data_IF_491480638763
#
_entry.id   IF_491480638763
#
_cell.length_a   1.000
_cell.length_b   1.000
_cell.length_c   1.000
_cell.angle_alpha   90.00
_cell.angle_beta   90.00
_cell.angle_gamma   90.00
#
_symmetry.space_group_name_H-M   'P 1'
#
loop_
_entity.id
_entity.type
_entity.pdbx_description
1 polymer ?
#
# COMPACT_ATOMS: atom_id res chain seq x y z
N UNK A 1 17.53 35.45 34.88
CA UNK A 1 16.86 35.26 33.40
C UNK A 1 17.90 34.89 32.63
N UNK A 2 18.08 33.56 32.06
CA UNK A 2 18.31 33.53 30.90
C UNK A 2 17.25 32.94 29.83
N UNK A 3 17.43 33.59 28.55
CA UNK A 3 16.70 33.66 27.67
C UNK A 3 16.51 31.96 26.86
N UNK A 4 15.24 31.79 26.78
CA UNK A 4 14.51 30.09 26.13
C UNK A 4 14.90 30.51 24.75
N UNK A 5 15.47 29.85 24.12
CA UNK A 5 16.20 29.88 22.75
C UNK A 5 14.49 28.69 22.32
N UNK A 6 13.82 28.82 21.79
CA UNK A 6 12.79 28.46 20.86
C UNK A 6 13.13 27.00 19.62
N UNK A 7 13.71 26.28 20.43
CA UNK A 7 13.65 25.22 19.52
C UNK A 7 12.45 25.03 18.44
N UNK A 8 12.24 25.77 17.58
CA UNK A 8 11.54 25.37 16.28
C UNK A 8 11.30 23.97 15.64
N UNK A 9 10.42 23.48 16.34
CA UNK A 9 10.00 21.77 15.68
C UNK A 9 10.57 22.09 14.24
N UNK A 10 11.35 20.56 13.78
CA UNK A 10 11.31 20.42 12.62
C UNK A 10 10.72 20.01 12.00
N UNK A 11 9.59 20.60 10.83
CA UNK A 11 8.98 20.55 9.72
C UNK A 11 9.37 19.23 9.56
N UNK A 12 8.64 18.40 9.53
CA UNK A 12 9.27 16.95 8.82
C UNK A 12 8.52 17.67 7.48
N UNK A 13 8.85 18.01 6.74
CA UNK A 13 9.01 18.54 5.02
C UNK A 13 8.88 17.09 4.46
N UNK A 14 7.19 16.81 4.36
CA UNK A 14 6.55 15.64 3.33
C UNK A 14 6.72 16.05 1.97
N UNK A 15 7.91 15.45 1.40
CA UNK A 15 7.98 15.90 0.10
C UNK A 15 6.64 15.47 -0.80
N UNK A 16 5.60 16.23 -1.32
CA UNK A 16 4.75 16.04 -2.02
C UNK A 16 5.58 15.33 -4.04
N UNK A 17 4.82 14.06 -3.25
CA UNK A 17 5.25 13.20 -4.72
C UNK A 17 4.54 12.98 -5.81
N UNK A 18 5.69 13.35 -6.79
CA UNK A 18 4.85 13.08 -8.52
C UNK A 18 3.78 11.74 -8.54
N UNK A 19 2.71 12.03 -8.98
CA UNK A 19 2.50 10.62 -9.51
C UNK A 19 3.40 9.61 -10.72
N UNK A 20 3.29 8.59 -10.41
CA UNK A 20 3.86 7.87 -11.20
C UNK A 20 3.20 7.63 -12.94
N UNK A 21 3.81 8.43 -13.55
CA UNK A 21 3.04 8.88 -15.32
C UNK A 21 3.33 7.05 -15.19
N UNK A 22 2.10 6.81 -16.03
CA UNK A 22 2.27 5.58 -16.85
C UNK A 22 3.16 4.42 -16.19
N UNK A 23 1.80 3.21 -15.64
CA UNK A 23 2.36 2.26 -14.75
C UNK A 23 2.31 0.95 -15.74
N UNK A 24 2.95 0.78 -16.12
CA UNK A 24 3.20 -0.81 -16.28
C UNK A 24 3.05 -1.90 -15.03
N UNK A 25 1.84 -2.77 -14.98
CA UNK A 25 1.71 -3.53 -14.05
C UNK A 25 2.45 -4.98 -14.03
N UNK A 26 3.09 -5.24 -13.12
CA UNK A 26 4.08 -6.76 -13.26
C UNK A 26 3.37 -7.14 -11.97
N UNK A 27 3.33 -8.97 -11.78
CA UNK A 27 2.91 -9.45 -10.94
C UNK A 27 3.39 -9.84 -10.26
N UNK A 28 3.97 -10.07 -8.75
CA UNK A 28 4.86 -10.29 -7.95
C UNK A 28 3.86 -11.60 -7.30
N UNK A 29 3.95 -12.87 -7.44
CA UNK A 29 3.53 -14.09 -6.61
C UNK A 29 4.13 -14.54 -5.86
N UNK A 30 3.50 -14.79 -4.28
CA UNK A 30 4.97 -15.00 -3.04
C UNK A 30 4.73 -16.61 -3.56
N UNK A 31 5.59 -17.45 -2.32
CA UNK A 31 5.37 -18.48 -2.33
C UNK A 31 3.83 -18.93 -2.14
N UNK A 32 3.52 -18.47 -1.32
CA UNK A 32 2.23 -18.76 -0.45
C UNK A 32 0.99 -18.88 -1.31
N UNK A 33 1.50 -18.34 -2.47
CA UNK A 33 -0.01 -18.07 -3.32
C UNK A 33 -0.31 -16.60 -4.16
N UNK A 34 -0.36 -15.42 -2.95
CA UNK A 34 -0.41 -14.27 -2.65
C UNK A 34 0.03 -14.04 -4.01
N UNK A 35 -0.72 -12.45 -4.75
CA UNK A 35 -0.81 -12.05 -5.48
C UNK A 35 -0.30 -10.77 -5.33
N UNK A 36 1.14 -10.01 -5.41
CA UNK A 36 1.21 -8.52 -5.34
C UNK A 36 1.26 -7.71 -6.78
N UNK A 37 0.62 -6.73 -7.29
CA UNK A 37 0.77 -5.78 -8.19
C UNK A 37 1.46 -4.71 -8.10
N UNK A 38 2.71 -4.89 -9.01
CA UNK A 38 3.43 -4.05 -8.33
C UNK A 38 3.56 -2.99 -9.87
N UNK A 39 2.78 -1.69 -9.74
CA UNK A 39 2.59 -0.36 -10.42
C UNK A 39 4.37 -0.19 -10.74
N UNK A 40 4.67 -0.02 -11.85
CA UNK A 40 6.26 0.04 -11.93
C UNK A 40 6.47 1.32 -13.06
N UNK A 41 7.41 1.75 -13.11
CA UNK A 41 7.80 3.08 -14.43
C UNK A 41 7.57 2.49 -16.00
N UNK A 42 7.21 3.18 -16.67
CA UNK A 42 8.07 2.68 -17.80
C UNK A 42 8.90 2.16 -18.17
N UNK A 43 8.92 1.04 -19.13
CA UNK A 43 10.55 0.00 -19.32
C UNK A 43 11.30 -0.24 -18.24
N UNK A 44 10.69 -0.83 -16.86
CA UNK A 44 11.30 -1.68 -15.86
C UNK A 44 10.78 -2.59 -16.27
N UNK A 45 9.31 -2.70 -16.34
CA UNK A 45 8.53 -4.22 -16.07
C UNK A 45 9.25 -5.44 -17.31
N UNK A 46 9.13 -4.51 -18.53
CA UNK A 46 9.42 -5.03 -19.68
C UNK A 46 11.07 -5.51 -19.47
N UNK A 47 11.94 -4.54 -19.37
CA UNK A 47 13.25 -5.54 -18.69
C UNK A 47 13.13 -6.21 -18.22
N UNK A 48 12.56 -6.21 -16.99
CA UNK A 48 12.25 -6.92 -15.68
C UNK A 48 11.93 -8.13 -16.40
N UNK A 49 11.13 -8.83 -17.18
CA UNK A 49 10.44 -9.79 -17.74
C UNK A 49 11.06 -10.28 -19.36
N UNK A 50 11.92 -9.50 -19.90
CA UNK A 50 11.84 -9.64 -21.78
C UNK A 50 12.49 -11.06 -21.56
N UNK A 51 12.93 -11.84 -21.08
CA UNK A 51 13.25 -13.19 -20.73
C UNK A 51 11.91 -13.72 -20.52
N UNK A 52 10.61 -13.51 -19.90
CA UNK A 52 9.75 -14.18 -19.49
C UNK A 52 10.04 -13.76 -18.02
N UNK A 53 9.00 -14.81 -17.83
CA UNK A 53 8.64 -14.86 -15.96
C UNK A 53 9.79 -15.35 -15.62
N UNK A 54 10.57 -14.51 -14.26
CA UNK A 54 11.77 -14.70 -13.77
C UNK A 54 10.90 -15.09 -11.92
N UNK A 55 12.32 -16.51 -11.93
CA UNK A 55 11.93 -16.76 -10.41
C UNK A 55 13.05 -16.45 -9.78
N UNK A 56 12.99 -15.88 -8.38
CA UNK A 56 13.50 -15.14 -7.55
C UNK A 56 13.32 -16.16 -6.01
N UNK A 57 14.54 -15.91 -5.66
CA UNK A 57 14.76 -16.24 -4.49
C UNK A 57 14.25 -14.71 -3.29
N UNK A 58 13.63 -14.74 -2.55
CA UNK A 58 13.30 -13.48 -2.01
C UNK A 58 14.57 -13.35 -0.82
N UNK A 59 14.72 -12.56 -0.49
CA UNK A 59 15.30 -12.20 1.31
C UNK A 59 14.69 -11.14 1.94
N UNK A 60 14.81 -10.98 3.03
CA UNK A 60 14.25 -10.34 4.14
C UNK A 60 15.57 -8.91 4.69
N UNK A 61 15.11 -8.04 4.86
CA UNK A 61 16.12 -7.01 5.51
C UNK A 61 14.93 -6.18 6.44
N UNK A 62 14.78 -6.29 7.65
CA UNK A 62 13.54 -5.91 8.85
C UNK A 62 12.10 -5.54 7.97
N UNK A 63 11.48 -4.79 7.45
CA UNK A 63 10.42 -3.97 6.79
C UNK A 63 10.20 -4.52 5.24
N UNK A 64 11.35 -4.77 4.77
CA UNK A 64 11.55 -4.56 3.07
C UNK A 64 12.00 -6.66 2.66
N UNK A 65 11.12 -6.82 1.47
CA UNK A 65 11.59 -7.92 1.14
C UNK A 65 12.28 -7.25 -0.69
N UNK A 66 13.76 -8.29 -0.81
CA UNK A 66 14.53 -7.71 -2.15
C UNK A 66 14.99 -8.74 -2.04
N UNK A 67 15.46 -8.87 -3.77
CA UNK A 67 15.57 -10.48 -4.47
C UNK A 67 16.71 -9.90 -5.89
N UNK A 68 17.96 -10.23 -5.98
CA UNK A 68 18.02 -10.13 -7.51
C UNK A 68 17.73 -10.57 -8.53
N UNK A 69 17.67 -9.36 -9.39
CA UNK A 69 16.56 -9.36 -10.66
C UNK A 69 17.44 -9.63 -11.91
N UNK A 70 18.73 -9.96 -11.74
CA UNK A 70 19.23 -10.49 -12.72
C UNK A 70 19.75 -9.51 -14.18
N UNK A 71 18.84 -8.33 -14.07
CA UNK A 71 19.25 -7.05 -14.88
C UNK A 71 19.72 -5.45 -14.20
N UNK A 72 20.45 -5.01 -14.65
CA UNK A 72 20.73 -3.56 -14.60
C UNK A 72 19.68 -2.57 -14.92
N UNK A 73 19.30 -1.79 -13.91
CA UNK A 73 18.21 -0.63 -14.34
C UNK A 73 18.52 0.48 -14.36
N UNK A 74 19.93 0.49 -15.03
CA UNK A 74 20.81 1.62 -14.74
C UNK A 74 19.62 2.96 -14.66
N UNK A 75 20.36 3.85 -14.58
CA UNK A 75 19.96 5.67 -14.36
C UNK A 75 19.13 5.72 -13.03
N UNK A 76 18.31 6.88 -12.99
CA UNK A 76 17.40 7.62 -12.41
C UNK A 76 18.27 8.15 -11.10
N UNK A 77 17.35 8.35 -10.18
CA UNK A 77 17.99 9.64 -9.11
C UNK A 77 17.76 8.42 -8.04
N UNK A 78 19.44 8.81 -7.16
CA UNK A 78 19.18 7.51 -5.98
C UNK A 78 18.36 8.43 -5.12
N UNK A 79 17.73 7.96 -3.84
CA UNK A 79 17.73 8.09 -2.76
C UNK A 79 17.95 7.49 -1.51
N UNK A 80 18.45 8.27 -0.27
CA UNK A 80 18.19 7.28 1.28
C UNK A 80 17.15 6.89 1.57
N UNK A 81 15.73 7.39 1.09
CA UNK A 81 14.54 7.76 1.62
C UNK A 81 13.70 7.39 0.75
N UNK A 82 12.71 6.32 1.17
CA UNK A 82 11.90 5.35 0.39
C UNK A 82 10.20 5.50 1.70
N UNK A 83 9.18 5.58 1.10
CA UNK A 83 7.74 5.01 2.16
C UNK A 83 7.38 3.63 1.77
N UNK A 84 6.25 3.18 3.14
CA UNK A 84 5.85 1.99 2.74
C UNK A 84 5.35 2.33 1.25
N UNK A 85 5.07 1.06 0.57
CA UNK A 85 4.76 0.42 -0.42
C UNK A 85 5.60 0.63 -2.00
N UNK A 86 6.86 1.27 -1.31
CA UNK A 86 7.71 1.41 -2.36
C UNK A 86 8.54 0.26 -2.97
N UNK A 87 8.33 0.27 -4.42
CA UNK A 87 8.95 -0.44 -4.86
C UNK A 87 10.19 0.04 -5.89
N UNK A 88 11.48 0.04 -5.51
CA UNK A 88 12.70 0.39 -5.48
C UNK A 88 13.97 -0.56 -5.73
N UNK A 89 14.84 -0.45 -6.70
CA UNK A 89 15.84 -0.72 -7.39
C UNK A 89 17.22 -0.13 -6.07
N UNK A 90 17.51 -1.65 -5.46
CA UNK A 90 18.83 -1.67 -5.65
C UNK A 90 20.25 -1.75 -6.23
N UNK A 91 20.99 -0.53 -6.06
CA UNK A 91 22.25 -1.30 -7.79
C UNK A 91 23.14 -2.19 -6.62
N UNK A 92 23.99 -2.30 -5.77
CA UNK A 92 24.72 -3.11 -5.26
C UNK A 92 24.80 -4.19 -5.61
N UNK A 93 23.61 -5.00 -5.37
CA UNK A 93 23.47 -6.31 -5.40
C UNK A 93 21.87 -6.57 -6.71
N UNK A 94 21.85 -5.41 -7.80
CA UNK A 94 20.76 -5.69 -8.51
C UNK A 94 19.42 -6.17 -8.60
N UNK A 95 18.74 -5.40 -7.10
CA UNK A 95 17.92 -6.37 -6.36
C UNK A 95 16.51 -5.11 -6.90
N UNK A 96 15.81 -5.88 -6.62
CA UNK A 96 14.29 -5.29 -6.49
C UNK A 96 13.58 -5.52 -5.29
N UNK A 97 13.35 -4.53 -4.67
CA UNK A 97 13.20 -4.11 -3.34
C UNK A 97 11.61 -3.60 -3.03
N UNK A 98 10.82 -4.30 -2.28
CA UNK A 98 9.87 -3.80 -2.27
C UNK A 98 9.40 -3.38 -0.67
N UNK A 99 9.39 -2.39 -0.13
CA UNK A 99 9.42 -1.63 1.35
C UNK A 99 7.97 -1.89 1.88
N UNK A 100 7.37 -2.82 2.86
CA UNK A 100 6.33 -3.09 3.21
C UNK A 100 6.05 -2.21 5.08
N UNK A 101 6.58 -1.58 5.26
CA UNK A 101 7.10 -1.24 6.77
C UNK A 101 7.76 0.49 6.56
N UNK A 102 8.23 0.42 7.62
CA UNK A 102 8.88 1.92 8.08
C UNK A 102 10.66 1.94 8.09
N UNK A 103 11.03 0.77 7.49
CA UNK A 103 12.59 0.57 6.86
C UNK A 103 12.64 1.03 6.18
N UNK A 104 14.27 1.48 6.13
CA UNK A 104 15.14 2.42 5.30
C UNK A 104 16.08 1.80 4.29
N UNK A 105 16.54 1.80 3.26
CA UNK A 105 17.40 0.96 2.20
C UNK A 105 18.80 1.16 2.96
N UNK A 106 19.48 0.25 2.99
CA UNK A 106 21.20 0.09 3.75
C UNK A 106 21.81 1.22 2.94
N UNK A 107 21.54 1.43 1.71
CA UNK A 107 22.43 2.75 0.81
C UNK A 107 21.49 3.44 -0.40
N UNK A 108 21.53 4.39 -1.11
CA UNK A 108 21.29 4.33 -1.64
C UNK A 108 20.00 4.02 -2.91
N UNK A 109 19.08 3.73 -3.07
CA UNK A 109 18.28 3.50 -3.84
C UNK A 109 17.84 3.92 -4.85
N UNK A 110 17.15 3.57 -6.02
CA UNK A 110 15.98 4.08 -6.96
C UNK A 110 14.74 3.94 -6.88
N UNK A 111 13.90 4.60 -6.58
CA UNK A 111 12.27 4.22 -6.42
C UNK A 111 11.97 3.82 -7.90
N UNK A 112 11.30 2.91 -8.16
CA UNK A 112 10.84 2.45 -9.76
C UNK A 112 9.65 2.08 -9.57
N UNK A 113 9.00 2.41 -8.76
CA UNK A 113 7.33 1.89 -8.73
C UNK A 113 6.18 1.78 -7.00
N UNK A 114 5.31 1.58 -6.80
CA UNK A 114 4.38 1.44 -5.87
C UNK A 114 3.87 -0.21 -6.06
N UNK A 115 4.03 -1.06 -4.64
CA UNK A 115 3.19 -2.05 -4.51
C UNK A 115 1.67 -1.48 -4.25
N UNK A 116 0.91 -2.40 -5.28
CA UNK A 116 -0.99 -1.76 -4.87
C UNK A 116 -1.51 -3.07 -3.78
N UNK A 117 -2.60 -2.52 -3.72
CA UNK A 117 -3.50 -3.03 -2.13
C UNK A 117 -2.40 -3.29 -0.54
N UNK A 118 -2.99 -4.27 0.14
CA UNK A 118 -2.60 -4.69 1.37
C UNK A 118 -1.00 -5.40 1.25
N UNK A 119 -0.52 -4.86 2.38
CA UNK A 119 1.08 -5.13 2.07
C UNK A 119 1.32 -6.45 3.38
N UNK A 120 0.20 -6.75 4.36
CA UNK A 120 0.73 -7.59 5.16
C UNK A 120 1.65 -9.01 4.70
N UNK A 121 0.92 -9.85 3.90
CA UNK A 121 1.53 -10.61 3.64
C UNK A 121 3.15 -10.65 3.54
N UNK A 122 3.45 -9.43 3.09
CA UNK A 122 5.22 -9.52 3.19
C UNK A 122 5.73 -9.84 4.39
N UNK A 123 4.95 -9.35 5.84
CA UNK A 123 5.50 -9.91 6.74
C UNK A 123 5.68 -11.20 7.02
N UNK A 124 5.53 -12.33 6.36
CA UNK A 124 5.22 -14.00 6.72
C UNK A 124 6.24 -14.79 5.57
N UNK A 125 6.60 -13.86 4.84
CA UNK A 125 7.48 -14.14 3.46
C UNK A 125 9.13 -14.67 4.25
N UNK A 126 9.38 -16.07 4.37
CA UNK A 126 10.71 -16.30 4.74
C UNK A 126 11.80 -16.15 3.88
N UNK A 127 13.08 -15.84 4.52
CA UNK A 127 14.29 -15.82 3.98
C UNK A 127 14.65 -16.79 2.88
N UNK A 128 14.74 -16.53 1.57
CA UNK A 128 14.92 -17.73 1.04
C UNK A 128 13.57 -18.23 0.49
N UNK A 129 12.51 -17.97 0.23
CA UNK A 129 11.21 -18.06 -0.30
C UNK A 129 11.07 -18.26 -1.64
N UNK A 130 10.62 -18.80 -2.26
CA UNK A 130 10.49 -18.44 -3.99
C UNK A 130 9.50 -17.54 -4.11
N UNK A 131 9.42 -16.80 -4.96
CA UNK A 131 8.51 -15.66 -5.65
C UNK A 131 9.03 -15.74 -7.08
N UNK A 132 7.63 -15.10 -7.73
CA UNK A 132 7.39 -15.28 -9.54
C UNK A 132 7.49 -14.12 -10.07
N UNK A 133 7.93 -13.25 -10.56
CA UNK A 133 7.43 -12.19 -10.98
C UNK A 133 6.78 -12.41 -12.43
N UNK A 134 5.97 -12.05 -12.79
CA UNK A 134 5.07 -12.44 -14.15
C UNK A 134 4.33 -11.16 -14.49
N UNK A 135 3.69 -11.41 -15.71
CA UNK A 135 2.72 -10.11 -16.75
C UNK A 135 1.74 -10.09 -16.17
N UNK A 136 1.29 -8.80 -15.84
CA UNK A 136 0.50 -8.82 -15.34
C UNK A 136 -1.17 -8.76 -16.82
N UNK A 137 -2.00 -10.12 -16.42
CA UNK A 137 -3.31 -9.96 -17.10
C UNK A 137 -4.43 -9.74 -16.30
N UNK A 138 -5.71 -8.71 -17.10
CA UNK A 138 -6.58 -8.53 -15.42
C UNK A 138 -7.43 -9.32 -16.23
N UNK A 139 -8.38 -10.15 -15.12
CA UNK A 139 -9.78 -10.67 -15.57
C UNK A 139 -10.37 -10.56 -15.72
N UNK A 140 -11.23 -11.22 -17.02
CA UNK A 140 -12.69 -10.39 -17.28
C UNK A 140 -13.94 -10.04 -16.81
N UNK A 141 -13.77 -10.94 -15.42
CA UNK A 141 -14.89 -10.18 -14.23
C UNK A 141 -14.81 -9.64 -13.69
N UNK A 142 -13.19 -8.95 -13.27
CA UNK A 142 -13.07 -7.38 -12.49
C UNK A 142 -12.39 -6.53 -13.27
N UNK A 143 -12.54 -6.27 -14.91
CA UNK A 143 -12.20 -5.18 -15.56
C UNK A 143 -13.38 -4.39 -15.48
N UNK A 144 -14.24 -4.33 -15.09
CA UNK A 144 -15.52 -3.17 -15.09
C UNK A 144 -15.05 -2.65 -13.76
N UNK A 145 -14.68 -3.28 -13.13
CA UNK A 145 -13.91 -2.60 -11.42
C UNK A 145 -12.67 -1.50 -11.70
N UNK A 146 -11.86 -2.21 -11.84
CA UNK A 146 -10.65 -1.49 -12.65
C UNK A 146 -10.87 -0.85 -13.37
N UNK A 147 -11.62 -0.41 -14.48
CA UNK A 147 -11.55 0.33 -15.33
C UNK A 147 -12.34 2.08 -14.49
N UNK A 148 -13.55 1.21 -13.81
CA UNK A 148 -14.09 2.55 -12.94
C UNK A 148 -12.92 3.07 -11.85
N UNK A 149 -12.00 2.19 -11.39
CA UNK A 149 -11.09 2.78 -9.98
C UNK A 149 -10.24 3.99 -10.96
N UNK A 150 -9.32 3.07 -12.14
CA UNK A 150 -8.17 3.63 -13.16
C UNK A 150 -8.72 5.10 -13.90
N UNK A 151 -9.94 5.27 -13.94
CA UNK A 151 -10.64 6.35 -14.73
C UNK A 151 -10.69 7.26 -13.91
N UNK A 152 -10.60 7.16 -12.76
CA UNK A 152 -10.81 8.15 -11.57
C UNK A 152 -8.83 8.75 -11.16
N UNK A 153 -7.99 8.13 -11.98
CA UNK A 153 -6.28 8.13 -11.56
C UNK A 153 -6.20 7.62 -10.43
N UNK A 154 -6.86 6.26 -10.01
CA UNK A 154 -6.79 5.28 -9.05
C UNK A 154 -6.26 3.61 -9.70
N UNK A 155 -4.92 3.74 -9.51
CA UNK A 155 -3.94 2.18 -9.98
C UNK A 155 -4.48 1.07 -9.33
N UNK A 156 -5.27 0.14 -10.13
CA UNK A 156 -5.65 -0.58 -9.50
C UNK A 156 -5.22 -2.10 -10.30
N UNK A 157 -5.18 -3.44 -9.76
CA UNK A 157 -5.23 -4.35 -10.39
C UNK A 157 -5.69 -5.32 -9.44
N UNK A 158 -5.95 -6.57 -10.17
CA UNK A 158 -6.70 -7.45 -9.62
C UNK A 158 -5.43 -8.34 -9.23
N UNK A 159 -5.63 -9.17 -8.45
CA UNK A 159 -4.93 -9.95 -7.58
C UNK A 159 -5.97 -10.98 -6.86
N UNK A 160 -5.39 -12.50 -7.00
CA UNK A 160 -5.46 -13.74 -5.70
C UNK A 160 -4.67 -13.43 -4.68
N UNK A 161 -5.59 -13.73 -3.32
CA UNK A 161 -5.06 -14.35 -2.17
C UNK A 161 -4.23 -16.08 -2.34
N UNK A 162 -4.20 -15.96 -0.97
CA UNK A 162 -3.01 -17.38 -0.52
C UNK A 162 -4.34 -18.56 -0.73
N UNK A 163 -5.45 -18.41 -0.72
CA UNK A 163 -6.88 -18.92 -0.71
C UNK A 163 -7.31 -19.46 -2.47
N UNK A 164 -6.53 -18.17 -2.82
CA UNK A 164 -7.37 -18.21 -5.10
C UNK A 164 -8.36 -17.09 -4.78
N UNK A 165 -8.86 -16.69 -3.73
CA UNK A 165 -9.87 -15.76 -3.94
C UNK A 165 -9.28 -14.42 -4.70
N UNK A 166 -10.75 -13.91 -5.17
CA UNK A 166 -10.38 -12.50 -5.97
C UNK A 166 -10.47 -11.35 -5.90
N UNK A 167 -9.46 -10.25 -5.61
CA UNK A 167 -9.70 -9.17 -5.14
C UNK A 167 -9.43 -8.24 -6.16
N UNK A 168 -10.03 -6.40 -6.34
CA UNK A 168 -9.47 -5.76 -6.93
C UNK A 168 -8.01 -4.86 -5.62
N UNK A 169 -6.93 -5.10 -6.19
CA UNK A 169 -6.18 -4.34 -5.04
C UNK A 169 -5.81 -2.85 -5.57
N UNK A 170 -5.60 -1.91 -4.81
CA UNK A 170 -5.37 -0.08 -4.68
C UNK A 170 -5.01 0.05 -3.43
N UNK A 171 -4.64 1.25 -3.54
CA UNK A 171 -3.92 2.23 -2.42
C UNK A 171 -3.74 3.48 -2.48
N UNK A 172 -4.52 3.92 -1.26
CA UNK A 172 -4.84 5.72 -1.44
C UNK A 172 -3.39 5.90 0.00
N UNK A 173 -2.88 7.22 -0.83
CA UNK A 173 -1.83 7.91 -0.53
C UNK A 173 -2.17 9.27 0.13
N UNK A 174 -2.62 9.48 1.25
CA UNK A 174 -2.71 11.32 2.02
C UNK A 174 -1.99 11.84 3.03
N UNK A 175 -1.43 12.49 3.50
CA UNK A 175 -0.92 13.06 3.98
C UNK A 175 0.73 12.47 4.51
N UNK A 176 0.83 11.08 3.69
CA UNK A 176 2.19 10.55 3.72
C UNK A 176 1.40 9.16 4.44
N UNK A 177 0.75 8.84 4.85
CA UNK A 177 -0.48 8.07 5.37
C UNK A 177 -0.80 7.12 3.87
N UNK A 178 0.04 5.69 4.11
CA UNK A 178 -0.56 5.03 2.99
C UNK A 178 -1.46 4.03 3.60
N UNK A 179 -2.41 3.77 2.88
CA UNK A 179 -3.50 2.63 3.39
C UNK A 179 -3.58 1.93 1.84
N UNK A 180 -3.21 0.15 1.72
CA UNK A 180 -3.83 -0.31 0.80
C UNK A 180 -5.49 -1.23 0.76
N UNK A 181 -5.85 -1.30 0.12
CA UNK A 181 -7.26 -2.08 0.38
C UNK A 181 -7.49 -3.14 -1.18
N UNK A 182 -7.97 -4.13 -0.54
CA UNK A 182 -8.81 -4.86 -1.24
C UNK A 182 -10.57 -4.52 -1.54
N UNK A 183 -10.62 -4.86 -2.98
CA UNK A 183 -12.51 -4.68 -3.03
C UNK A 183 -13.05 -5.77 -3.47
N UNK A 184 -13.39 -6.68 -2.97
CA UNK A 184 -14.12 -7.56 -3.63
C UNK A 184 -15.72 -7.08 -4.12
N UNK A 185 -15.84 -8.17 -5.18
CA UNK A 185 -17.01 -8.18 -5.88
C UNK A 185 -17.67 -9.30 -5.53
N UNK A 186 -19.17 -9.14 -5.11
CA UNK A 186 -20.00 -10.11 -4.15
C UNK A 186 -21.16 -9.77 -5.01
N UNK A 187 -22.35 -10.66 -5.23
CA UNK A 187 -23.43 -10.98 -5.56
C UNK A 187 -24.86 -9.73 -5.25
N UNK A 188 -23.85 -9.50 -3.84
CA UNK A 188 -25.28 -7.99 -3.21
C UNK A 188 -24.41 -7.08 -3.70
N UNK A 189 -23.04 -6.58 -3.73
CA UNK A 189 -22.62 -5.44 -4.04
C UNK A 189 -21.17 -5.43 -4.29
N UNK A 190 -20.55 -4.46 -3.75
CA UNK A 190 -18.91 -4.45 -3.42
C UNK A 190 -18.66 -3.66 -2.08
N UNK A 191 -17.41 -5.06 -1.47
CA UNK A 191 -16.86 -5.13 -0.53
C UNK A 191 -15.66 -4.26 -0.71
N UNK A 192 -15.04 -3.45 -0.06
CA UNK A 192 -13.65 -2.75 0.26
C UNK A 192 -13.20 -2.70 1.81
N UNK A 193 -11.96 -3.32 2.10
CA UNK A 193 -11.50 -3.61 3.31
C UNK A 193 -9.73 -2.80 2.94
N UNK A 194 -9.69 -2.20 4.08
CA UNK A 194 -8.12 -1.78 4.04
C UNK A 194 -6.90 -2.38 4.59
N UNK A 195 -5.92 -2.63 4.58
CA UNK A 195 -4.66 -3.04 5.36
C UNK A 195 -4.97 -2.34 6.96
N UNK A 196 -3.95 -3.28 7.64
CA UNK A 196 -4.36 -3.25 9.28
C UNK A 196 -4.17 -1.34 9.67
N UNK A 197 -4.84 -0.64 9.93
CA UNK A 197 -4.14 0.53 10.87
C UNK A 197 -3.86 -0.19 12.15
N UNK A 198 -4.29 -0.81 13.04
CA UNK A 198 -3.33 -0.94 14.09
C UNK A 198 -4.57 -2.19 14.52
N UNK A 199 -3.83 -3.06 16.21
CA UNK A 199 -4.39 -4.19 17.07
C UNK A 199 -5.37 -3.52 17.18
N UNK A 200 -6.61 -4.43 17.83
CA UNK A 200 -7.53 -3.81 18.15
C UNK A 200 -7.05 -3.72 19.88
N UNK A 201 -7.63 -2.89 20.52
CA UNK A 201 -7.01 -2.53 21.97
C UNK A 201 -7.91 -3.26 22.89
N UNK A 202 -7.29 -3.68 24.07
CA UNK A 202 -8.36 -4.28 25.23
C UNK A 202 -8.57 -3.41 26.61
N UNK A 203 -7.43 -2.06 26.40
CA UNK A 203 -8.13 -1.05 27.55
C UNK A 203 -8.90 -0.22 27.22
N UNK A 204 -9.49 -0.07 27.90
CA UNK A 204 -10.85 0.95 27.84
C UNK A 204 -10.20 2.21 27.75
N UNK A 205 -9.76 3.22 27.97
CA UNK A 205 -8.77 4.03 27.37
C UNK A 205 -8.74 3.92 26.28
N UNK A 206 -7.85 3.14 25.40
CA UNK A 206 -7.72 2.69 24.11
C UNK A 206 -8.99 2.16 23.42
N UNK A 207 -9.33 1.89 23.78
CA UNK A 207 -11.13 1.41 23.34
C UNK A 207 -12.03 3.11 23.25
N UNK A 208 -11.73 3.58 24.54
CA UNK A 208 -12.29 4.63 24.04
C UNK A 208 -12.04 5.67 22.80
N UNK A 209 -10.53 5.82 22.70
CA UNK A 209 -9.87 6.56 21.64
C UNK A 209 -10.69 5.70 20.20
N UNK A 210 -10.55 4.60 20.25
CA UNK A 210 -11.15 3.69 19.07
C UNK A 210 -12.37 4.62 18.88
N UNK A 211 -13.11 4.79 19.97
CA UNK A 211 -14.85 4.73 19.86
C UNK A 211 -14.84 6.48 19.33
N UNK A 212 -13.72 7.27 19.79
CA UNK A 212 -13.84 8.97 19.26
C UNK A 212 -13.63 8.93 17.53
N UNK A 213 -12.33 7.90 17.35
CA UNK A 213 -11.96 7.68 15.98
C UNK A 213 -13.49 7.40 15.00
N UNK A 214 -13.68 6.24 15.45
CA UNK A 214 -15.03 5.91 14.56
C UNK A 214 -16.48 6.96 14.47
N UNK A 215 -16.34 7.37 15.80
CA UNK A 215 -17.58 8.91 16.33
C UNK A 215 -17.22 10.18 15.22
N UNK A 216 -15.69 10.24 15.09
CA UNK A 216 -15.35 11.44 14.12
C UNK A 216 -15.86 10.75 12.83
N UNK A 217 -15.30 9.78 12.24
CA UNK A 217 -15.63 9.11 10.88
C UNK A 217 -16.81 9.11 10.22
N UNK A 218 -17.54 8.40 11.27
CA UNK A 218 -19.38 8.08 11.17
C UNK A 218 -19.92 9.50 11.08
N UNK A 219 -19.67 10.41 11.97
CA UNK A 219 -20.13 11.92 11.58
C UNK A 219 -19.67 12.77 10.17
N UNK A 220 -19.22 12.36 9.05
CA UNK A 220 -18.65 12.98 8.19
C UNK A 220 -18.97 11.81 6.73
N UNK A 221 -19.22 10.52 7.47
CA UNK A 221 -18.93 9.44 6.04
C UNK A 221 -20.25 8.62 6.48
N UNK A 222 -20.46 8.30 5.38
CA UNK A 222 -21.95 7.74 5.20
C UNK A 222 -21.64 5.98 5.00
N UNK A 223 -20.69 5.90 3.83
CA UNK A 223 -20.37 4.57 3.36
C UNK A 223 -19.40 3.84 4.10
N UNK A 224 -18.51 4.96 4.56
CA UNK A 224 -17.05 4.59 5.35
C UNK A 224 -17.51 4.00 6.63
N UNK A 225 -16.89 3.10 7.36
CA UNK A 225 -16.89 2.48 8.61
C UNK A 225 -15.35 2.03 9.22
N UNK A 226 -15.27 2.36 10.64
CA UNK A 226 -14.13 1.42 11.25
C UNK A 226 -14.27 0.48 11.67
N UNK A 227 -13.85 -0.56 11.43
CA UNK A 227 -14.12 -2.12 11.72
C UNK A 227 -13.16 -2.88 12.19
N UNK A 228 -13.46 -4.67 12.32
CA UNK A 228 -12.30 -5.07 12.47
C UNK A 228 -12.34 -6.13 11.09
N UNK A 229 -10.87 -6.63 10.69
CA UNK A 229 -10.74 -7.46 9.57
C UNK A 229 -10.66 -9.12 10.48
N UNK A 230 -10.83 -10.42 9.65
CA UNK A 230 -10.70 -11.43 10.11
C UNK A 230 -9.62 -11.63 10.67
N UNK A 231 -8.32 -11.22 11.19
CA UNK A 231 -7.41 -11.20 12.45
C UNK A 231 -7.72 -10.22 13.99
N UNK A 232 -8.97 -9.93 13.49
CA UNK A 232 -9.47 -9.00 14.35
C UNK A 232 -8.55 -7.62 14.84
N UNK A 233 -8.01 -7.06 13.53
CA UNK A 233 -7.00 -5.97 13.38
C UNK A 233 -7.88 -4.52 13.24
N UNK A 234 -7.58 -3.67 13.69
CA UNK A 234 -8.53 -2.22 13.02
C UNK A 234 -8.59 -1.99 11.67
N UNK A 235 -9.28 -1.69 10.78
CA UNK A 235 -8.95 -1.37 9.27
C UNK A 235 -10.34 0.17 8.99
N UNK A 236 -10.52 0.38 7.99
CA UNK A 236 -11.42 0.69 7.03
C UNK A 236 -12.50 -0.26 6.24
N UNK A 237 -13.67 0.00 6.10
CA UNK A 237 -14.01 -1.03 5.41
C UNK A 237 -15.37 -0.12 4.87
N UNK A 238 -15.32 -0.79 3.85
CA UNK A 238 -17.42 0.10 3.11
C UNK A 238 -17.62 -1.38 2.28
N UNK A 239 -19.33 -0.94 2.48
CA UNK A 239 -20.41 -1.85 1.29
C UNK A 239 -20.78 -0.50 0.80
N UNK A 240 -21.29 -1.10 -0.89
CA UNK A 240 -21.74 -0.24 -1.76
C UNK A 240 -22.48 -0.93 -2.90
N UNK A 241 -23.20 -0.41 -3.51
CA UNK A 241 -23.66 -0.54 -5.08
C UNK A 241 -22.33 -0.49 -6.00
N UNK A 242 -21.98 -1.06 -7.19
CA UNK A 242 -21.19 -0.75 -8.20
C UNK A 242 -21.07 1.11 -8.57
N UNK A 243 -22.27 1.40 -8.71
CA UNK A 243 -22.59 2.47 -9.25
C UNK A 243 -22.20 4.02 -7.94
N UNK A 244 -21.97 3.23 -6.63
CA UNK A 244 -21.47 4.19 -5.16
C UNK A 244 -20.35 4.37 -5.35
N UNK A 245 -19.18 3.44 -5.98
CA UNK A 245 -17.35 3.09 -5.65
C UNK A 245 -17.17 4.34 -5.66
N UNK A 246 -17.28 4.92 -6.70
CA UNK A 246 -16.45 6.61 -6.71
C UNK A 246 -17.03 7.65 -5.22
N UNK A 247 -18.12 7.56 -4.64
CA UNK A 247 -18.58 8.23 -3.40
C UNK A 247 -17.36 7.27 -2.32
N UNK A 248 -17.44 5.69 -1.96
CA UNK A 248 -16.92 5.08 -1.26
C UNK A 248 -14.58 5.64 -1.43
N UNK A 249 -14.34 5.58 -2.36
CA UNK A 249 -13.26 5.97 -2.64
C UNK A 249 -12.90 7.47 -1.68
N UNK A 250 -13.82 8.40 -2.43
CA UNK A 250 -13.51 10.22 -1.96
C UNK A 250 -14.09 9.99 -0.27
N UNK A 251 -14.83 9.34 0.22
CA UNK A 251 -14.72 8.89 1.31
C UNK A 251 -13.65 8.31 2.35
N UNK A 252 -12.89 7.37 1.64
CA UNK A 252 -12.37 6.78 2.18
C UNK A 252 -10.55 7.76 1.59
N UNK A 253 -10.87 8.63 0.78
CA UNK A 253 -9.79 9.82 1.22
C UNK A 253 -9.97 10.54 2.37
N UNK A 254 -11.05 11.15 2.31
CA UNK A 254 -10.98 12.12 3.34
C UNK A 254 -11.22 11.51 4.72
N UNK A 255 -11.60 10.10 4.80
CA UNK A 255 -11.41 9.59 6.19
C UNK A 255 -10.15 9.56 6.79
N UNK A 256 -9.06 9.01 5.48
CA UNK A 256 -7.13 9.28 5.69
C UNK A 256 -6.99 10.26 6.35
N UNK A 257 -7.46 11.72 5.45
CA UNK A 257 -6.86 12.98 6.16
C UNK A 257 -7.31 13.44 7.29
N UNK A 258 -8.94 13.02 7.67
CA UNK A 258 -9.10 13.34 9.19
C UNK A 258 -8.40 12.48 10.04
N UNK A 259 -7.90 11.37 10.02
CA UNK A 259 -7.23 10.01 10.66
C UNK A 259 -5.92 10.85 10.98
N UNK A 260 -5.26 11.23 9.58
CA UNK A 260 -3.73 12.41 9.69
C UNK A 260 -3.88 13.09 10.65
N UNK A 261 -5.47 14.38 10.62
CA UNK A 261 -5.41 15.53 11.76
C UNK A 261 -5.59 15.06 12.81
N UNK A 262 -6.52 14.16 13.39
CA UNK A 262 -6.49 13.43 14.43
C UNK A 262 -5.17 12.74 14.92
N UNK A 263 -4.40 12.36 14.38
CA UNK A 263 -3.29 11.78 14.83
C UNK A 263 -2.21 12.85 14.96
N UNK A 264 -2.01 13.86 14.11
CA UNK A 264 -1.04 15.43 14.52
C UNK A 264 -1.69 16.04 15.08
N UNK A 265 -2.96 16.24 15.55
CA UNK A 265 -3.84 16.82 17.16
C UNK A 265 -3.16 16.29 18.50
N UNK A 266 -3.34 14.49 18.39
CA UNK A 266 -3.31 14.15 19.54
C UNK A 266 -1.54 13.77 19.81
N UNK A 267 -0.74 13.94 19.31
CA UNK A 267 0.76 13.66 18.61
C UNK A 267 1.49 15.52 19.67
N UNK A 268 0.54 15.98 19.39
CA UNK A 268 0.46 17.34 20.21
C UNK A 268 0.17 17.69 21.82
N UNK A 269 -0.15 16.46 22.18
CA UNK A 269 -1.13 16.62 23.60
C UNK A 269 -0.09 16.34 24.74
N UNK A 270 0.45 17.73 25.46
CA UNK A 270 1.96 17.26 26.20
C UNK A 270 1.99 16.06 27.24
#
# INVERSE_FOLDING_TARGET
MPSRSTCRPSRCSFIPRAPIRLAVIVKLVLESGWELPLALEDGVGERLLSEGPLVVRASKWKEEMYFDVGVDLEGGRLTPRVARGDVAYWPPGRALCVFYGLSQPYTPVRVVGRALGCLYPLRDVEDGSVARLEEYAEPEALKPVCELLRAREWPSAARRDEEGAWSVAFAIERGGLRLGFDLFVEDYGLYVESDAISGYPKGLCDLWRVCQVRSLLESRYELVRVDLNEDGMLCLTACCEPGELAAVIEELEGALSDLEEYLRAYGRTP
#
